data_IF_562529552344
#
_entry.id   IF_562529552344
#
_cell.length_a   1.000
_cell.length_b   1.000
_cell.length_c   1.000
_cell.angle_alpha   90.00
_cell.angle_beta   90.00
_cell.angle_gamma   90.00
#
_symmetry.space_group_name_H-M   'P 1'
#
loop_
_entity.id
_entity.type
_entity.pdbx_description
1 polymer ?
#
# COMPACT_ATOMS: atom_id res chain seq x y z
N UNK A 1 -13.94 -0.14 -9.92
CA UNK A 1 -13.63 0.38 -8.90
C UNK A 1 -14.42 1.53 -9.43
N UNK A 2 -15.15 2.42 -7.80
CA UNK A 2 -16.00 2.90 -7.14
C UNK A 2 -14.61 4.27 -6.63
N UNK A 3 -14.48 5.21 -7.53
CA UNK A 3 -13.60 6.60 -7.36
C UNK A 3 -13.48 6.68 -5.63
N UNK A 4 -14.61 6.94 -4.73
CA UNK A 4 -14.71 6.89 -3.95
C UNK A 4 -14.13 6.10 -3.09
N UNK A 5 -14.09 4.97 -2.96
CA UNK A 5 -13.02 4.40 -2.15
C UNK A 5 -11.44 4.22 -2.74
N UNK A 6 -11.23 4.28 -3.76
CA UNK A 6 -10.02 4.44 -4.58
C UNK A 6 -9.25 6.16 -3.41
N UNK A 7 -9.95 6.71 -3.10
CA UNK A 7 -9.41 8.51 -2.32
C UNK A 7 -9.43 7.86 -1.17
N UNK A 8 -10.13 7.29 -0.46
CA UNK A 8 -10.28 7.24 0.94
C UNK A 8 -9.36 6.01 1.12
N UNK A 9 -9.07 5.23 0.70
CA UNK A 9 -7.68 4.00 0.81
C UNK A 9 -6.14 4.81 0.49
N UNK A 10 -6.28 5.66 -0.62
CA UNK A 10 -4.94 6.26 -0.76
C UNK A 10 -4.82 7.57 -0.65
N UNK A 11 -5.46 8.21 0.46
CA UNK A 11 -5.56 9.75 1.30
C UNK A 11 -3.97 10.18 1.24
N UNK A 12 -2.72 9.92 0.81
CA UNK A 12 -2.04 10.39 0.30
C UNK A 12 -1.87 11.21 -0.87
N UNK A 13 -2.72 10.65 -2.16
CA UNK A 13 -2.63 11.17 -3.40
C UNK A 13 -3.65 12.67 -3.64
N UNK A 14 -4.88 12.20 -2.52
CA UNK A 14 -5.40 13.69 -2.54
C UNK A 14 -4.97 14.78 -1.49
N UNK A 15 -3.94 14.89 -0.93
CA UNK A 15 -2.94 15.72 -0.08
C UNK A 15 -3.18 15.87 1.26
N UNK A 16 -3.96 14.38 1.53
CA UNK A 16 -4.03 13.76 3.19
C UNK A 16 -2.85 13.77 3.99
N UNK A 17 -3.03 14.04 5.22
CA UNK A 17 -1.25 13.56 6.08
C UNK A 17 -1.66 11.75 6.26
N UNK A 18 -0.95 11.51 5.93
CA UNK A 18 -0.55 9.63 6.32
C UNK A 18 -0.26 9.73 7.73
N UNK A 19 -1.28 8.97 8.49
CA UNK A 19 -0.99 8.55 10.24
C UNK A 19 -0.47 7.16 10.14
N UNK A 20 0.70 7.36 10.63
CA UNK A 20 1.29 6.21 11.27
C UNK A 20 0.71 4.86 11.84
N UNK A 21 0.78 3.68 12.58
CA UNK A 21 0.88 3.07 13.89
C UNK A 21 2.10 3.41 13.88
N UNK A 22 2.19 3.47 15.26
CA UNK A 22 3.53 4.10 16.27
C UNK A 22 4.60 3.22 16.68
N UNK A 23 4.03 1.81 16.25
CA UNK A 23 5.04 0.34 16.49
C UNK A 23 5.94 0.41 15.38
N UNK A 24 7.30 0.81 15.63
CA UNK A 24 8.32 0.48 14.95
C UNK A 24 8.74 -0.79 14.73
N UNK A 25 8.38 -1.94 13.39
CA UNK A 25 8.74 -3.11 13.07
C UNK A 25 10.50 -3.12 12.63
N UNK A 26 10.99 -4.02 12.68
CA UNK A 26 12.34 -4.32 12.77
C UNK A 26 12.54 -5.07 11.30
N UNK A 27 10.96 -5.30 10.87
CA UNK A 27 11.20 -5.70 9.49
C UNK A 27 10.69 -4.53 8.18
N UNK A 28 10.55 -2.96 8.75
CA UNK A 28 11.03 -2.14 7.85
C UNK A 28 12.17 -1.62 7.58
N UNK A 29 13.11 -2.10 8.22
CA UNK A 29 14.61 -1.68 8.20
C UNK A 29 15.07 -2.55 6.90
N UNK A 30 14.07 -4.21 6.27
CA UNK A 30 14.39 -4.71 5.46
C UNK A 30 13.92 -4.03 4.12
N UNK A 31 12.84 -2.98 4.24
CA UNK A 31 12.22 -2.53 2.79
C UNK A 31 13.23 -2.58 1.76
N UNK A 32 14.49 -1.67 1.98
CA UNK A 32 15.33 -0.67 0.92
C UNK A 32 15.78 -2.18 0.10
N UNK A 33 15.84 -3.51 1.26
CA UNK A 33 16.86 -4.54 0.07
C UNK A 33 15.47 -5.48 -0.52
N UNK A 34 14.29 -5.01 -0.15
CA UNK A 34 13.05 -5.93 -0.81
C UNK A 34 12.74 -5.13 -2.27
N UNK A 35 12.85 -3.47 -1.99
CA UNK A 35 12.50 -2.63 -3.34
C UNK A 35 13.63 -2.23 -4.13
N UNK A 36 14.75 -3.13 -3.83
CA UNK A 36 15.68 -3.01 -4.84
C UNK A 36 15.71 -3.71 -6.21
N UNK A 37 14.48 -4.86 -5.84
CA UNK A 37 14.72 -5.88 -6.94
C UNK A 37 12.98 -5.65 -7.66
N UNK A 38 13.21 -5.79 -8.81
CA UNK A 38 11.20 -5.70 -9.17
C UNK A 38 10.86 -6.85 -8.87
N UNK A 39 10.49 -7.44 -8.01
CA UNK A 39 10.07 -8.97 -7.26
C UNK A 39 8.62 -8.32 -6.44
N UNK A 40 8.07 -9.13 -6.60
CA UNK A 40 6.81 -9.70 -5.65
C UNK A 40 7.24 -9.70 -4.51
N UNK A 41 6.68 -8.76 -3.52
CA UNK A 41 7.14 -8.92 -1.93
C UNK A 41 5.69 -9.64 -1.00
N UNK A 42 5.56 -11.01 -0.85
CA UNK A 42 4.49 -11.47 -0.11
C UNK A 42 4.38 -11.62 1.12
N UNK A 43 3.73 -11.16 1.75
CA UNK A 43 3.87 -11.52 3.33
C UNK A 43 2.47 -11.91 3.92
N UNK A 44 2.93 -13.13 4.80
CA UNK A 44 1.99 -14.12 4.47
C UNK A 44 1.23 -14.57 6.26
N UNK A 45 0.38 -15.12 7.12
CA UNK A 45 0.46 -15.31 8.36
C UNK A 45 -1.33 -15.58 8.70
N UNK A 46 -1.36 -15.53 9.56
CA UNK A 46 -2.96 -15.75 10.50
C UNK A 46 -3.34 -14.27 10.29
N UNK A 47 -4.97 -14.51 10.82
CA UNK A 47 -5.68 -13.39 10.66
C UNK A 47 -5.39 -12.53 11.84
N UNK A 48 -5.49 -11.64 11.91
CA UNK A 48 -5.03 -10.44 12.72
C UNK A 48 -4.13 -10.31 13.46
N UNK A 49 -2.59 -10.78 13.04
CA UNK A 49 -1.39 -10.62 13.30
C UNK A 49 -0.78 -9.05 12.78
N UNK A 50 -1.43 -8.46 12.41
CA UNK A 50 -1.04 -7.29 11.99
C UNK A 50 -0.32 -6.72 10.91
N UNK A 51 -0.59 -7.95 9.69
CA UNK A 51 -0.06 -8.00 8.17
C UNK A 51 -0.72 -6.62 7.31
N UNK A 52 -2.23 -6.19 7.97
CA UNK A 52 -2.70 -4.53 6.86
C UNK A 52 -1.86 -3.69 7.78
N UNK A 53 -1.84 -3.72 8.74
CA UNK A 53 -1.09 -2.38 9.62
C UNK A 53 0.37 -2.70 9.10
N UNK A 54 1.34 -3.72 9.10
CA UNK A 54 2.45 -3.63 8.27
C UNK A 54 2.38 -2.82 6.80
N UNK A 55 1.58 -3.84 6.31
CA UNK A 55 1.10 -2.44 5.19
C UNK A 55 1.25 -1.33 5.16
N UNK A 56 0.32 -0.65 5.62
CA UNK A 56 0.17 0.76 5.90
C UNK A 56 1.36 1.23 6.41
N UNK A 57 2.34 0.69 7.42
CA UNK A 57 3.34 1.26 7.82
C UNK A 57 4.50 1.27 6.57
N UNK A 58 4.40 0.39 5.84
CA UNK A 58 5.07 0.45 4.56
C UNK A 58 4.76 1.48 3.59
N UNK A 59 3.65 1.90 3.37
CA UNK A 59 3.31 3.09 2.88
C UNK A 59 3.52 4.01 2.92
N UNK A 60 3.72 4.21 4.86
CA UNK A 60 4.15 5.65 5.32
C UNK A 60 5.98 5.78 5.50
N UNK A 61 6.23 5.07 5.33
CA UNK A 61 8.11 4.53 4.89
C UNK A 61 8.33 4.74 3.80
N UNK A 62 7.55 4.42 2.35
CA UNK A 62 7.76 5.16 1.36
C UNK A 62 7.94 6.34 1.16
N UNK A 63 6.65 7.43 1.73
CA UNK A 63 6.47 8.24 1.07
C UNK A 63 7.09 9.40 2.42
N UNK A 64 7.95 9.08 3.81
CA UNK A 64 7.46 9.98 4.58
C UNK A 64 9.45 9.84 4.91
N UNK A 65 10.14 8.49 4.55
CA UNK A 65 11.02 8.52 4.87
C UNK A 65 11.91 7.94 3.74
N UNK A 66 11.71 7.51 2.65
CA UNK A 66 11.86 7.24 1.10
C UNK A 66 11.87 8.24 0.30
N UNK A 67 11.04 9.24 0.44
CA UNK A 67 10.38 10.16 -0.25
C UNK A 67 9.97 9.64 -1.65
N UNK A 68 9.22 8.86 -2.06
CA UNK A 68 8.59 8.27 -2.68
C UNK A 68 7.39 9.22 -3.15
N UNK A 69 7.40 9.61 -4.64
CA UNK A 69 6.40 10.44 -5.29
C UNK A 69 5.30 9.85 -4.65
N UNK A 70 4.05 10.62 -4.36
CA UNK A 70 2.41 10.13 -3.35
C UNK A 70 1.59 9.23 -5.43
N UNK A 71 1.95 9.96 -6.16
CA UNK A 71 1.67 9.18 -7.63
C UNK A 71 1.79 7.81 -7.36
N UNK A 72 3.42 7.15 -6.94
CA UNK A 72 3.84 6.03 -7.25
C UNK A 72 3.44 4.90 -6.37
N UNK A 73 2.97 5.36 -4.86
CA UNK A 73 2.87 4.49 -4.20
C UNK A 73 0.99 4.06 -4.19
N UNK A 74 0.40 2.96 -4.53
CA UNK A 74 -1.24 2.56 -4.12
C UNK A 74 -0.97 1.46 -3.40
N UNK A 75 -2.67 1.88 -2.73
CA UNK A 75 -2.85 0.85 -1.69
C UNK A 75 -4.57 0.06 -2.53
N UNK A 76 -4.50 -1.47 -2.20
CA UNK A 76 -5.24 -2.34 -2.83
C UNK A 76 -5.75 -3.11 -1.58
N UNK A 77 -7.51 -3.26 -1.80
CA UNK A 77 -7.54 -4.26 -0.77
C UNK A 77 -8.90 -4.93 -1.56
N UNK A 78 -9.16 -6.55 -1.55
CA UNK A 78 -10.03 -6.99 -1.68
C UNK A 78 -11.42 -7.00 -1.47
N UNK A 79 -11.86 -6.38 -0.25
CA UNK A 79 -12.79 -6.29 0.30
C UNK A 79 -13.73 -4.78 0.01
N UNK A 80 -12.76 -4.30 -1.33
CA UNK A 80 -13.38 -3.11 -1.90
C UNK A 80 -13.38 -2.99 -3.34
N UNK A 81 -11.92 -3.72 -3.76
CA UNK A 81 -12.19 -4.63 -4.84
C UNK A 81 -12.78 -5.65 -5.61
N UNK A 82 -13.91 -5.07 -6.56
CA UNK A 82 -14.17 -6.47 -7.21
C UNK A 82 -13.06 -7.17 -7.70
N UNK A 83 -12.96 -8.15 -7.57
CA UNK A 83 -11.73 -9.17 -8.31
C UNK A 83 -12.46 -9.33 -9.54
N UNK A 84 -13.54 -9.52 -10.12
CA UNK A 84 -13.51 -8.90 -11.72
C UNK A 84 -13.12 -7.32 -12.39
N UNK A 85 -12.42 -6.41 -11.61
CA UNK A 85 -12.84 -4.81 -12.06
C UNK A 85 -10.97 -4.96 -12.13
N UNK A 86 -10.67 -6.07 -10.88
CA UNK A 86 -8.70 -6.13 -11.59
C UNK A 86 -8.40 -6.90 -12.92
N UNK A 87 -9.37 -8.19 -12.65
CA UNK A 87 -8.79 -9.06 -14.05
C UNK A 87 -9.37 -8.85 -15.35
N UNK A 88 -10.36 -7.62 -15.44
CA UNK A 88 -11.07 -7.50 -16.75
C UNK A 88 -10.03 -5.72 -17.16
N UNK A 89 -9.31 -5.21 -16.82
CA UNK A 89 -8.47 -4.14 -16.61
C UNK A 89 -7.14 -3.72 -16.45
N UNK A 90 -6.18 -4.01 -16.22
CA UNK A 90 -5.30 -3.54 -15.63
C UNK A 90 -4.79 -2.65 -16.04
N UNK A 91 -4.85 -1.86 -16.47
CA UNK A 91 -4.54 -0.49 -17.09
C UNK A 91 -5.52 0.49 -16.80
N UNK A 92 -6.90 -0.16 -16.56
CA UNK A 92 -7.89 1.11 -15.54
C UNK A 92 -7.62 1.20 -14.07
N UNK A 93 -6.69 0.50 -13.42
CA UNK A 93 -5.62 0.62 -11.91
C UNK A 93 -4.99 1.66 -11.97
N UNK A 94 -4.22 2.18 -13.40
CA UNK A 94 -3.12 2.79 -12.79
C UNK A 94 -3.09 4.30 -13.53
N UNK A 95 -4.15 4.15 -14.79
CA UNK A 95 -4.55 5.60 -14.93
C UNK A 95 -5.41 6.54 -13.77
#
# INVERSE_FOLDING_TARGET
MDIRFFGIKNPWRTGANVVAPTIRRKVLELLPLWLADDEIVVIHGPRRVGKSTLLQAIVRELLVVHGVPNTDVYFFDLDTLDCSDVLASPSTLID
#
